data_IF_416117095385
#
_entry.id   IF_416117095385
#
_cell.length_a   1.000
_cell.length_b   1.000
_cell.length_c   1.000
_cell.angle_alpha   90.00
_cell.angle_beta   90.00
_cell.angle_gamma   90.00
#
_symmetry.space_group_name_H-M   'P 1'
#
loop_
_entity.id
_entity.type
_entity.pdbx_description
1 polymer ?
#
# COMPACT_ATOMS: atom_id res chain seq x y z
N UNK A 1 -8.41 29.73 -14.69
CA UNK A 1 -6.32 29.51 -15.10
C UNK A 1 -6.21 28.27 -16.11
N UNK A 2 -4.45 28.83 -16.37
CA UNK A 2 -3.92 27.90 -17.01
C UNK A 2 -2.61 27.18 -16.24
N UNK A 3 -2.11 26.27 -16.49
CA UNK A 3 -0.82 25.80 -16.13
C UNK A 3 -0.05 24.40 -16.64
N UNK A 4 1.04 24.67 -17.27
CA UNK A 4 2.01 23.16 -17.65
C UNK A 4 1.66 22.43 -16.63
N UNK A 5 1.99 21.42 -16.50
CA UNK A 5 2.31 20.61 -15.67
C UNK A 5 3.41 19.59 -15.61
N UNK A 6 4.47 20.05 -14.52
CA UNK A 6 6.15 18.98 -14.85
C UNK A 6 6.34 17.97 -14.27
N UNK A 7 5.34 17.12 -13.29
CA UNK A 7 5.30 16.11 -13.13
C UNK A 7 4.12 15.66 -12.29
N UNK A 8 4.22 14.02 -12.18
CA UNK A 8 3.25 13.66 -10.88
C UNK A 8 3.35 13.56 -9.44
N UNK A 9 3.15 14.13 -8.73
CA UNK A 9 3.53 14.26 -6.74
C UNK A 9 2.79 12.71 -6.36
N UNK A 10 3.09 12.62 -5.07
CA UNK A 10 2.51 11.67 -4.10
C UNK A 10 0.65 12.53 -4.08
N UNK A 11 -0.37 11.33 -4.08
CA UNK A 11 -1.97 11.36 -4.20
C UNK A 11 -2.61 11.72 -5.76
N UNK A 12 -1.41 11.61 -6.45
CA UNK A 12 -1.93 11.55 -8.39
C UNK A 12 -2.16 13.14 -8.87
N UNK A 13 -1.76 13.63 -8.04
CA UNK A 13 -1.86 15.36 -8.55
C UNK A 13 -0.65 15.35 -9.80
N UNK A 14 -1.33 16.56 -10.76
CA UNK A 14 -0.42 16.91 -11.42
C UNK A 14 0.10 17.82 -10.37
N UNK A 15 2.04 18.42 -10.77
CA UNK A 15 2.66 19.58 -9.90
C UNK A 15 3.28 20.30 -10.12
N UNK A 16 2.79 21.64 -9.92
CA UNK A 16 3.88 22.85 -11.20
C UNK A 16 4.65 24.30 -10.13
N UNK A 17 5.41 24.71 -10.74
CA UNK A 17 6.08 25.53 -9.64
C UNK A 17 5.15 26.76 -10.11
N UNK A 18 4.41 27.89 -9.40
CA UNK A 18 3.52 29.25 -10.38
C UNK A 18 5.55 29.98 -10.38
N UNK A 19 5.06 31.41 -11.71
CA UNK A 19 6.06 32.02 -11.06
C UNK A 19 6.22 32.99 -10.03
N UNK A 20 4.78 33.06 -9.19
CA UNK A 20 5.09 33.49 -7.85
C UNK A 20 5.48 32.96 -6.32
N UNK A 21 6.14 31.42 -6.99
CA UNK A 21 6.52 30.47 -6.33
C UNK A 21 5.65 29.87 -5.22
N UNK A 22 4.48 29.64 -6.05
CA UNK A 22 3.79 28.95 -5.19
C UNK A 22 3.77 27.52 -5.69
N UNK A 23 3.53 26.83 -4.90
CA UNK A 23 3.28 25.12 -5.46
C UNK A 23 1.82 25.17 -5.70
N UNK A 24 1.88 24.55 -6.94
CA UNK A 24 0.14 24.53 -7.37
C UNK A 24 0.49 22.88 -7.85
N UNK A 25 -1.13 21.78 -6.95
CA UNK A 25 -1.35 20.72 -7.04
C UNK A 25 -3.10 20.45 -8.05
N UNK A 26 -2.65 19.87 -8.92
CA UNK A 26 -3.70 19.89 -9.99
C UNK A 26 -4.26 18.83 -10.16
N UNK A 27 -5.44 18.29 -9.38
CA UNK A 27 -6.09 16.77 -9.50
C UNK A 27 -6.70 16.61 -10.90
N UNK A 28 -6.28 15.37 -11.27
CA UNK A 28 -6.68 14.72 -12.58
C UNK A 28 -5.90 15.31 -14.03
N UNK A 29 -4.55 15.96 -14.09
CA UNK A 29 -3.49 16.36 -14.71
C UNK A 29 -3.04 15.38 -14.47
N UNK A 30 -1.77 15.55 -15.71
CA UNK A 30 -0.41 14.37 -16.33
C UNK A 30 0.49 15.31 -16.26
N UNK A 31 1.46 14.33 -16.49
CA UNK A 31 2.79 15.30 -16.59
C UNK A 31 3.12 15.19 -17.82
N UNK A 32 3.44 16.71 -18.23
CA UNK A 32 3.61 17.60 -19.59
C UNK A 32 2.51 18.27 -20.04
N UNK A 33 1.09 18.11 -19.62
CA UNK A 33 0.08 18.80 -19.92
C UNK A 33 -0.13 20.09 -19.68
N UNK A 34 -0.60 20.91 -20.04
CA UNK A 34 -1.32 21.78 -20.31
C UNK A 34 -3.11 22.07 -19.92
N UNK A 35 -3.04 22.80 -18.52
CA UNK A 35 -4.53 22.17 -18.22
C UNK A 35 -5.20 23.58 -17.58
N UNK A 36 -6.59 23.98 -18.22
CA UNK A 36 -7.18 25.09 -17.48
C UNK A 36 -7.69 23.98 -16.06
N UNK A 37 -7.57 24.91 -15.02
CA UNK A 37 -8.27 24.55 -13.85
C UNK A 37 -8.21 25.84 -12.82
N UNK A 38 -9.34 24.94 -11.91
CA UNK A 38 -9.74 25.91 -10.69
C UNK A 38 -9.41 25.60 -9.47
N UNK A 39 -9.34 26.44 -8.69
CA UNK A 39 -8.86 26.39 -7.44
C UNK A 39 -9.60 26.11 -6.39
N UNK A 40 -9.31 24.92 -5.93
CA UNK A 40 -10.14 24.57 -4.38
C UNK A 40 -9.84 24.70 -3.32
N UNK A 41 -8.45 25.11 -3.10
CA UNK A 41 -8.03 25.82 -1.86
C UNK A 41 -6.76 26.28 -2.18
N UNK A 42 -7.12 27.79 -1.09
CA UNK A 42 -5.05 28.50 -1.29
C UNK A 42 -4.88 28.41 0.34
N UNK A 43 -3.41 27.80 0.24
CA UNK A 43 -2.65 27.90 1.65
C UNK A 43 -1.46 28.44 1.72
N UNK A 44 -0.68 28.68 2.78
CA UNK A 44 0.42 29.36 2.86
C UNK A 44 1.39 28.15 2.05
N UNK A 45 1.88 28.77 1.27
CA UNK A 45 2.82 28.40 0.17
C UNK A 45 2.34 27.22 -0.98
N UNK A 46 1.07 26.73 -0.69
CA UNK A 46 0.51 26.24 -1.94
C UNK A 46 -0.79 26.10 -2.56
N UNK A 47 -1.14 25.89 -3.19
CA UNK A 47 -2.47 26.05 -4.04
C UNK A 47 -3.11 24.32 -4.45
N UNK A 48 -3.93 24.19 -4.28
CA UNK A 48 -4.69 22.81 -4.90
C UNK A 48 -6.12 23.47 -5.80
N UNK A 49 -5.97 22.37 -6.94
CA UNK A 49 -6.77 22.63 -7.69
C UNK A 49 -7.37 21.16 -8.29
N UNK A 50 -8.05 21.32 -9.36
CA UNK A 50 -8.83 20.12 -10.21
C UNK A 50 -8.56 20.92 -11.65
N UNK A 51 -8.50 20.03 -13.14
CA UNK A 51 -8.58 20.19 -13.67
C UNK A 51 -9.99 20.41 -14.41
N UNK A 52 -10.08 21.61 -14.67
CA UNK A 52 -11.41 21.63 -15.56
C UNK A 52 -11.10 21.28 -17.59
N UNK A 53 -10.04 21.45 -17.64
CA UNK A 53 -9.98 21.28 -19.09
C UNK A 53 -8.63 20.57 -19.45
N UNK A 54 -8.28 19.74 -20.12
CA UNK A 54 -7.21 19.39 -20.76
C UNK A 54 -7.02 20.11 -21.99
N UNK A 55 -6.12 21.70 -22.45
CA UNK A 55 -5.85 21.73 -23.54
C UNK A 55 -4.64 21.31 -24.78
N UNK A 56 -3.67 20.38 -23.75
CA UNK A 56 -2.64 20.05 -24.66
C UNK A 56 -2.39 18.45 -24.15
N UNK A 57 -3.06 17.68 -24.61
CA UNK A 57 -3.15 16.09 -23.45
C UNK A 57 -1.88 15.77 -23.69
N UNK A 58 -1.24 15.08 -22.97
CA UNK A 58 -0.43 14.37 -23.32
C UNK A 58 -0.46 12.44 -23.60
N UNK A 59 0.94 12.68 -24.57
CA UNK A 59 0.68 11.15 -25.39
C UNK A 59 -0.27 9.96 -24.81
N UNK A 60 0.15 9.62 -23.62
CA UNK A 60 -0.06 8.88 -22.64
C UNK A 60 -1.36 8.63 -22.00
N UNK A 61 -2.09 10.36 -22.31
CA UNK A 61 -3.58 10.13 -21.69
C UNK A 61 -4.25 8.89 -21.87
N UNK A 62 -4.87 8.02 -21.73
CA UNK A 62 -6.34 7.84 -22.08
C UNK A 62 -7.80 8.31 -21.68
N UNK A 63 -9.04 7.56 -22.00
CA UNK A 63 -10.24 7.77 -21.26
C UNK A 63 -10.20 7.21 -20.49
N UNK A 64 -10.57 6.92 -18.86
CA UNK A 64 -10.87 5.97 -17.86
C UNK A 64 -12.23 4.92 -18.20
N UNK A 65 -11.89 3.24 -18.64
CA UNK A 65 -13.05 2.35 -18.89
C UNK A 65 -14.00 2.84 -17.89
N UNK A 66 -13.51 3.22 -16.36
CA UNK A 66 -14.37 2.81 -15.29
C UNK A 66 -15.64 4.10 -15.46
N UNK A 67 -16.60 4.08 -15.44
CA UNK A 67 -18.32 5.05 -15.36
C UNK A 67 -18.10 5.51 -14.39
N UNK A 68 -17.33 5.09 -13.11
CA UNK A 68 -17.59 5.57 -12.16
C UNK A 68 -16.48 6.79 -11.58
N UNK A 69 -14.67 6.47 -12.28
CA UNK A 69 -13.95 7.25 -12.41
C UNK A 69 -14.29 8.99 -12.61
N UNK A 70 -13.40 9.22 -11.60
CA UNK A 70 -13.71 10.76 -11.17
C UNK A 70 -14.79 11.27 -10.41
N UNK A 71 -15.84 10.17 -9.77
CA UNK A 71 -16.34 10.74 -8.98
C UNK A 71 -16.53 9.48 -7.34
N UNK A 72 -15.92 8.07 -7.99
CA UNK A 72 -15.62 7.28 -6.72
C UNK A 72 -14.05 7.81 -6.68
N UNK A 73 -13.74 7.90 -4.60
CA UNK A 73 -12.26 8.08 -4.60
C UNK A 73 -12.04 6.39 -4.64
N UNK A 74 -12.08 5.50 -5.27
CA UNK A 74 -11.27 4.78 -5.45
C UNK A 74 -9.39 4.71 -6.15
N UNK A 75 -10.15 5.50 -7.29
CA UNK A 75 -9.14 5.61 -8.19
C UNK A 75 -8.28 6.63 -8.47
N UNK A 76 -6.97 6.58 -9.66
CA UNK A 76 -6.68 8.40 -9.30
C UNK A 76 -6.15 8.28 -10.54
N UNK A 77 -5.63 7.39 -11.05
CA UNK A 77 -4.85 7.06 -12.28
C UNK A 77 -5.21 6.53 -14.09
N UNK A 78 -6.69 6.19 -13.69
CA UNK A 78 -7.26 5.99 -14.83
C UNK A 78 -7.18 6.22 -16.33
N UNK A 79 -6.78 8.18 -15.76
CA UNK A 79 -6.62 9.06 -17.00
C UNK A 79 -4.94 8.72 -17.77
N UNK A 80 -4.01 7.60 -16.95
CA UNK A 80 -2.70 7.51 -17.33
C UNK A 80 -2.77 6.34 -18.46
N UNK A 81 -2.38 5.78 -19.04
CA UNK A 81 -2.05 4.33 -20.05
C UNK A 81 -1.63 3.79 -18.79
N UNK A 82 -2.23 2.50 -19.18
CA UNK A 82 -2.18 1.68 -17.96
C UNK A 82 -0.61 0.88 -17.88
N UNK A 83 0.57 1.00 -18.75
CA UNK A 83 1.87 0.90 -19.21
C UNK A 83 2.38 1.37 -18.51
N UNK A 84 2.23 2.97 -18.47
CA UNK A 84 2.88 3.75 -17.71
C UNK A 84 3.11 4.35 -16.74
N UNK A 85 1.58 3.69 -15.94
CA UNK A 85 2.06 3.77 -14.12
C UNK A 85 2.60 3.40 -13.98
N UNK A 86 3.20 2.30 -13.52
CA UNK A 86 4.06 1.78 -12.97
C UNK A 86 5.91 2.52 -13.57
N UNK A 87 6.12 3.47 -14.42
CA UNK A 87 7.10 4.13 -14.73
C UNK A 87 6.71 5.58 -13.77
N UNK A 88 5.69 6.36 -13.97
CA UNK A 88 5.16 7.20 -13.53
C UNK A 88 5.31 7.11 -11.67
N UNK A 89 4.78 6.30 -11.33
CA UNK A 89 4.85 5.65 -9.52
C UNK A 89 6.82 5.69 -9.34
N UNK A 90 7.71 4.84 -10.20
CA UNK A 90 8.40 4.92 -9.77
C UNK A 90 9.55 6.60 -10.10
N UNK A 91 8.78 7.07 -10.53
CA UNK A 91 9.87 8.71 -10.90
C UNK A 91 9.30 9.53 -9.52
N UNK A 92 7.95 9.18 -9.30
CA UNK A 92 7.33 9.75 -7.85
C UNK A 92 8.06 9.23 -6.95
N UNK A 93 8.48 8.00 -6.63
CA UNK A 93 9.59 7.74 -5.82
C UNK A 93 10.40 7.94 -5.55
N UNK A 94 11.72 8.15 -6.78
CA UNK A 94 12.74 8.51 -6.81
C UNK A 94 12.91 9.87 -6.21
N UNK A 95 11.67 10.80 -6.95
CA UNK A 95 11.56 12.71 -6.23
C UNK A 95 11.54 12.37 -4.63
N UNK A 96 10.73 11.64 -4.15
CA UNK A 96 10.78 11.68 -2.47
C UNK A 96 12.15 11.40 -1.63
N UNK A 97 12.57 10.15 -2.41
CA UNK A 97 13.79 9.50 -2.01
C UNK A 97 15.15 10.87 -2.01
N UNK A 98 14.90 11.19 -2.88
CA UNK A 98 15.96 12.68 -3.20
C UNK A 98 15.86 13.48 -2.27
N UNK A 99 14.40 14.60 -2.56
CA UNK A 99 14.40 15.36 -1.76
C UNK A 99 13.81 14.80 -0.13
N UNK A 100 13.59 14.71 0.48
CA UNK A 100 13.11 13.64 1.60
C UNK A 100 14.12 12.99 2.47
N UNK A 101 14.82 11.79 1.49
CA UNK A 101 15.44 10.81 1.90
C UNK A 101 16.90 11.51 1.51
N UNK A 102 17.30 12.61 1.07
CA UNK A 102 18.44 12.69 0.46
C UNK A 102 19.69 11.36 -0.18
N UNK A 103 18.80 10.30 -1.04
CA UNK A 103 19.11 9.44 -1.36
C UNK A 103 19.20 9.88 -2.77
N UNK A 104 20.38 9.34 -3.75
CA UNK A 104 20.30 9.35 -4.89
C UNK A 104 20.29 8.56 -5.62
N UNK A 105 19.24 9.06 -6.68
CA UNK A 105 19.60 7.66 -7.62
C UNK A 105 20.40 6.94 -8.26
N UNK A 106 21.52 7.79 -8.44
CA UNK A 106 22.71 7.13 -8.63
C UNK A 106 23.47 6.45 -7.62
N UNK A 107 23.11 6.27 -6.42
CA UNK A 107 23.75 5.66 -5.18
C UNK A 107 22.82 4.33 -5.50
N UNK A 108 21.90 4.22 -6.03
CA UNK A 108 20.74 2.68 -5.42
C UNK A 108 21.04 2.00 -6.94
N UNK A 109 21.03 0.50 -6.76
CA UNK A 109 20.57 -0.75 -7.52
C UNK A 109 19.27 -0.06 -8.03
N UNK A 110 18.17 0.48 -8.86
CA UNK A 110 17.16 0.28 -9.08
C UNK A 110 16.66 -1.17 -10.25
N UNK A 111 16.14 -1.85 -9.44
CA UNK A 111 15.92 -3.09 -10.28
C UNK A 111 14.35 -2.79 -11.03
N UNK A 112 14.04 -3.48 -11.93
CA UNK A 112 13.20 -3.31 -12.65
C UNK A 112 11.87 -3.01 -12.40
N UNK A 113 10.53 -2.15 -12.25
CA UNK A 113 9.03 -1.94 -11.50
C UNK A 113 8.77 -3.42 -12.22
N UNK A 114 7.92 -4.22 -11.39
CA UNK A 114 7.10 -5.23 -11.15
C UNK A 114 5.69 -4.95 -11.51
N UNK A 115 5.29 -4.69 -12.57
CA UNK A 115 3.58 -4.79 -12.63
C UNK A 115 3.08 -5.60 -13.23
N UNK A 116 1.47 -6.08 -12.96
CA UNK A 116 0.53 -7.24 -12.93
C UNK A 116 -0.50 -7.06 -13.86
N UNK A 117 -1.78 -7.77 -13.76
CA UNK A 117 -2.84 -7.38 -14.10
C UNK A 117 -3.40 -6.13 -13.60
N UNK A 118 -3.58 -5.21 -15.11
CA UNK A 118 -3.99 -3.58 -14.16
C UNK A 118 -5.72 -3.56 -14.07
N UNK A 119 -6.34 -4.60 -13.58
CA UNK A 119 -7.90 -4.41 -13.76
C UNK A 119 -8.10 -5.78 -13.37
N UNK A 120 -9.38 -6.53 -12.90
CA UNK A 120 -9.56 -7.74 -11.96
C UNK A 120 -8.07 -8.22 -11.05
N UNK A 121 -7.72 -7.25 -10.22
CA UNK A 121 -6.57 -7.71 -9.45
C UNK A 121 -6.82 -7.31 -8.16
N UNK A 122 -7.76 -6.67 -7.59
CA UNK A 122 -7.90 -6.51 -6.13
C UNK A 122 -9.08 -7.84 -5.35
N UNK A 123 -8.07 -8.66 -4.85
CA UNK A 123 -9.24 -9.45 -3.55
C UNK A 123 -9.77 -9.38 -2.46
N UNK A 124 -9.18 -8.09 -2.06
CA UNK A 124 -9.66 -7.02 -0.76
C UNK A 124 -10.72 -5.94 -1.07
N UNK A 125 -11.53 -5.95 0.00
CA UNK A 125 -12.28 -4.32 -1.05
C UNK A 125 -13.46 -4.18 0.89
N UNK A 126 -13.50 -2.91 1.36
CA UNK A 126 -14.19 -2.77 2.10
C UNK A 126 -15.58 -1.56 1.29
N UNK A 127 -17.31 -2.71 1.70
CA UNK A 127 -17.99 -2.05 1.23
C UNK A 127 -18.50 -0.53 2.40
N UNK A 128 -19.41 0.16 1.67
CA UNK A 128 -20.12 1.04 2.19
C UNK A 128 -21.38 0.28 2.09
N UNK A 129 -22.11 0.54 3.05
CA UNK A 129 -23.63 -0.16 2.80
C UNK A 129 -24.65 0.69 3.51
N UNK A 130 -25.37 1.18 2.49
CA UNK A 130 -26.88 2.29 2.79
C UNK A 130 -27.97 1.15 3.06
N UNK A 131 -28.47 0.56 4.57
CA UNK A 131 -29.55 -0.47 4.80
C UNK A 131 -30.37 0.43 4.02
N UNK A 132 -31.13 1.96 4.15
CA UNK A 132 -32.27 2.41 3.85
C UNK A 132 -32.43 2.17 2.63
N UNK A 133 -31.44 2.40 1.55
CA UNK A 133 -31.59 2.21 0.37
C UNK A 133 -31.30 1.08 -0.33
N UNK A 134 -30.25 -0.10 0.64
CA UNK A 134 -29.71 -1.29 0.20
C UNK A 134 -28.58 -1.06 -1.56
N UNK A 135 -28.47 0.30 -1.22
CA UNK A 135 -27.15 0.49 -2.03
C UNK A 135 -25.60 0.05 -1.35
N UNK A 136 -25.02 -0.78 -2.48
CA UNK A 136 -23.37 -1.23 -1.83
C UNK A 136 -22.52 0.00 -2.98
N UNK A 137 -21.30 0.41 -1.96
CA UNK A 137 -20.53 0.99 -2.79
C UNK A 137 -19.03 1.51 -1.97
N UNK A 138 -18.73 2.54 -2.52
CA UNK A 138 -17.54 3.86 -2.05
C UNK A 138 -17.83 5.02 -1.99
N UNK A 139 -16.93 5.55 -0.88
CA UNK A 139 -17.01 7.06 -0.79
C UNK A 139 -16.81 7.53 -2.03
N UNK A 140 -17.34 8.56 -2.18
CA UNK A 140 -16.87 9.82 -3.38
C UNK A 140 -15.65 10.06 -3.21
N UNK A 141 -15.04 11.36 -4.25
CA UNK A 141 -13.58 11.71 -3.65
C UNK A 141 -14.03 12.77 -2.90
N UNK A 142 -12.71 13.06 -1.71
CA UNK A 142 -13.19 13.89 -0.70
C UNK A 142 -14.09 14.33 0.17
N UNK A 143 -15.06 13.45 -0.42
CA UNK A 143 -16.34 13.39 0.69
C UNK A 143 -16.71 11.98 1.19
N UNK A 144 -17.77 12.62 2.03
CA UNK A 144 -18.56 11.35 2.53
C UNK A 144 -19.68 10.75 2.21
N UNK A 145 -19.85 11.14 0.82
CA UNK A 145 -21.10 10.67 0.05
C UNK A 145 -20.80 9.07 -0.45
N UNK A 146 -21.77 8.31 -0.31
CA UNK A 146 -22.07 7.22 -0.66
C UNK A 146 -21.78 6.92 -2.67
N UNK A 147 -21.55 6.74 -3.21
CA UNK A 147 -21.19 6.24 -4.58
C UNK A 147 -21.56 4.84 -4.66
N UNK A 148 -22.86 4.52 -5.15
CA UNK A 148 -23.37 3.46 -5.46
C UNK A 148 -22.70 2.75 -7.47
N UNK A 149 -22.11 1.11 -6.60
CA UNK A 149 -21.33 0.86 -7.70
C UNK A 149 -21.69 -0.37 -7.68
N UNK A 150 -21.86 -0.87 -9.62
CA UNK A 150 -22.84 -2.07 -9.81
C UNK A 150 -21.88 -2.88 -10.24
N UNK A 151 -20.30 -2.60 -10.27
CA UNK A 151 -19.40 -3.15 -10.54
C UNK A 151 -18.02 -2.14 -10.94
N UNK A 152 -16.85 -3.52 -10.34
CA UNK A 152 -15.88 -2.68 -10.33
C UNK A 152 -14.62 -2.90 -10.91
N UNK A 153 -14.00 -2.11 -11.92
CA UNK A 153 -13.33 -3.22 -12.92
C UNK A 153 -12.19 -3.35 -12.31
N UNK A 154 -11.72 -3.09 -11.13
CA UNK A 154 -10.37 -3.37 -10.43
C UNK A 154 -10.82 -4.65 -9.75
N UNK A 155 -12.01 -4.86 -8.83
CA UNK A 155 -12.48 -6.25 -8.08
C UNK A 155 -12.05 -7.44 -9.09
N UNK A 156 -11.45 -8.48 -8.00
CA UNK A 156 -11.97 -9.77 -8.50
C UNK A 156 -13.54 -10.20 -9.27
N UNK A 157 -13.56 -10.70 -9.90
CA UNK A 157 -14.61 -11.57 -10.33
C UNK A 157 -15.87 -11.90 -9.27
N UNK A 158 -15.15 -12.64 -8.60
CA UNK A 158 -15.87 -13.12 -7.28
C UNK A 158 -16.46 -11.79 -6.69
N UNK A 159 -15.71 -11.10 -6.27
CA UNK A 159 -16.52 -9.87 -5.70
C UNK A 159 -17.16 -9.43 -6.19
N UNK A 160 -16.86 -8.89 -7.80
CA UNK A 160 -17.90 -8.13 -8.95
C UNK A 160 -19.28 -8.96 -8.31
N UNK A 161 -19.33 -10.58 -8.45
CA UNK A 161 -20.63 -10.95 -8.58
C UNK A 161 -21.41 -11.09 -6.58
N UNK A 162 -20.58 -11.03 -6.05
CA UNK A 162 -21.40 -10.50 -4.75
C UNK A 162 -21.76 -8.72 -4.63
N UNK A 163 -20.98 -8.21 -5.29
CA UNK A 163 -21.66 -6.63 -5.38
C UNK A 163 -22.62 -6.67 -6.44
N UNK A 164 -23.03 -7.11 -7.38
CA UNK A 164 -23.80 -7.57 -8.24
C UNK A 164 -25.23 -8.24 -7.69
N UNK A 165 -25.45 -9.09 -6.59
CA UNK A 165 -26.27 -10.32 -5.93
C UNK A 165 -26.22 -9.26 -4.86
N UNK A 166 -25.89 -8.29 -4.14
CA UNK A 166 -26.03 -7.75 -2.77
C UNK A 166 -26.54 -8.27 -2.27
N UNK A 167 -26.95 -9.79 -1.70
CA UNK A 167 -27.71 -10.29 -0.68
C UNK A 167 -26.63 -11.27 0.53
N UNK A 168 -25.51 -11.07 0.24
CA UNK A 168 -24.52 -11.77 1.16
C UNK A 168 -24.31 -11.09 1.83
N UNK A 169 -23.72 -9.30 1.27
CA UNK A 169 -23.22 -8.10 1.72
C UNK A 169 -24.43 -7.84 2.48
N UNK A 170 -25.65 -7.67 2.46
CA UNK A 170 -26.72 -6.98 3.36
C UNK A 170 -26.97 -7.68 4.57
N UNK A 171 -26.95 -9.03 4.51
CA UNK A 171 -27.08 -9.85 5.19
C UNK A 171 -25.91 -9.68 6.54
N UNK A 172 -24.98 -9.51 6.21
CA UNK A 172 -23.90 -9.39 6.86
C UNK A 172 -23.86 -7.92 7.49
N UNK A 173 -24.04 -7.32 6.74
CA UNK A 173 -24.41 -5.35 7.21
C UNK A 173 -25.73 -5.29 8.19
N UNK A 174 -26.52 -5.90 7.95
CA UNK A 174 -27.67 -6.51 8.96
C UNK A 174 -26.88 -6.58 10.18
N UNK A 175 -26.57 -7.94 10.30
CA UNK A 175 -25.72 -8.24 11.27
C UNK A 175 -24.81 -7.42 12.53
N UNK A 176 -24.13 -6.82 11.28
CA UNK A 176 -23.08 -5.94 11.69
C UNK A 176 -23.57 -4.82 12.55
N UNK A 177 -24.80 -4.22 12.00
CA UNK A 177 -25.35 -3.03 12.18
C UNK A 177 -26.33 -3.52 13.77
N UNK A 178 -27.20 -4.37 13.94
CA UNK A 178 -27.14 -4.94 15.86
C UNK A 178 -26.62 -5.12 16.17
N UNK A 179 -25.22 -5.20 16.17
CA UNK A 179 -23.93 -5.32 17.29
C UNK A 179 -23.08 -3.92 17.53
N UNK A 180 -23.35 -3.29 16.26
CA UNK A 180 -22.82 -1.77 16.85
C UNK A 180 -23.54 -1.20 17.39
N UNK A 181 -24.19 -0.34 18.42
CA UNK A 181 -25.24 0.38 19.17
C UNK A 181 -24.44 1.76 19.13
N UNK A 182 -23.68 2.25 17.96
CA UNK A 182 -23.86 3.58 17.31
C UNK A 182 -22.93 4.01 16.55
N UNK A 183 -23.44 4.31 15.33
CA UNK A 183 -22.49 4.73 14.20
C UNK A 183 -22.30 5.97 14.06
N UNK A 184 -21.20 6.77 14.03
CA UNK A 184 -20.86 8.26 13.35
C UNK A 184 -21.54 7.91 12.09
N UNK A 185 -21.31 7.28 11.39
CA UNK A 185 -21.05 7.43 9.73
C UNK A 185 -23.04 6.57 9.62
N UNK A 186 -23.44 7.01 8.52
CA UNK A 186 -24.67 6.72 8.26
C UNK A 186 -24.49 5.31 7.58
N UNK A 187 -23.42 4.84 6.89
CA UNK A 187 -23.41 3.49 6.42
C UNK A 187 -22.69 2.36 7.42
N UNK A 188 -22.98 0.99 7.28
CA UNK A 188 -22.41 0.18 7.75
C UNK A 188 -21.26 -0.14 6.73
N UNK A 189 -19.93 -0.46 7.42
CA UNK A 189 -18.82 -0.51 6.53
C UNK A 189 -18.69 -2.59 6.60
N UNK A 190 -18.29 -2.86 5.29
CA UNK A 190 -18.49 -4.42 5.72
C UNK A 190 -16.87 -5.09 4.85
N UNK A 191 -16.13 -5.15 5.30
CA UNK A 191 -14.46 -5.90 4.94
C UNK A 191 -14.82 -6.96 4.10
N UNK A 192 -14.35 -7.21 2.97
CA UNK A 192 -14.62 -8.92 2.47
C UNK A 192 -13.40 -8.88 1.73
N UNK A 193 -12.57 -10.49 1.88
CA UNK A 193 -11.87 -10.73 1.05
C UNK A 193 -11.92 -11.81 0.31
N UNK A 194 -11.44 -12.17 -0.79
CA UNK A 194 -11.91 -13.05 -1.76
C UNK A 194 -10.32 -14.07 -2.14
N UNK A 195 -10.85 -15.31 -1.02
CA UNK A 195 -9.58 -15.97 -1.20
C UNK A 195 -9.97 -17.39 -2.67
N UNK A 196 -9.51 -18.39 -2.13
CA UNK A 196 -9.24 -19.09 -3.38
C UNK A 196 -10.41 -19.51 -3.71
N UNK A 197 -11.31 -20.27 -3.14
CA UNK A 197 -12.98 -21.10 -3.29
C UNK A 197 -13.92 -20.37 -2.36
N UNK A 198 -13.52 -19.15 -1.62
CA UNK A 198 -14.40 -18.47 -0.87
C UNK A 198 -14.62 -17.12 -0.30
N UNK A 199 -15.66 -16.61 -0.04
CA UNK A 199 -15.15 -15.07 0.29
C UNK A 199 -15.57 -14.75 1.52
N UNK A 200 -14.17 -13.79 2.66
CA UNK A 200 -14.91 -13.77 3.82
C UNK A 200 -15.22 -12.07 3.91
N UNK A 201 -16.36 -12.30 4.64
CA UNK A 201 -16.51 -10.93 5.28
C UNK A 201 -16.59 -10.34 6.75
N UNK A 202 -15.92 -11.07 7.46
CA UNK A 202 -15.42 -10.89 8.75
C UNK A 202 -13.99 -11.43 9.00
N UNK A 203 -14.59 -12.62 10.38
CA UNK A 203 -13.46 -13.19 11.34
C UNK A 203 -12.84 -14.79 10.50
N UNK A 204 -14.01 -14.94 9.75
CA UNK A 204 -14.10 -16.21 9.12
C UNK A 204 -12.71 -16.72 8.00
N UNK A 205 -11.85 -17.37 8.33
CA UNK A 205 -10.38 -17.24 7.78
C UNK A 205 -10.90 -17.98 6.33
N UNK A 206 -10.61 -17.71 5.54
CA UNK A 206 -10.39 -18.33 3.96
C UNK A 206 -8.64 -18.05 3.75
N UNK A 207 -8.91 -19.52 2.53
CA UNK A 207 -7.23 -19.91 2.06
C UNK A 207 -6.74 -19.11 0.82
N UNK A 208 -6.02 -18.55 0.84
CA UNK A 208 -5.48 -17.97 -0.22
C UNK A 208 -3.31 -17.88 -0.51
N UNK A 209 -3.69 -18.58 -1.52
CA UNK A 209 -2.51 -19.44 -2.22
C UNK A 209 -2.12 -17.76 -3.17
N UNK A 210 -0.39 -18.24 -3.03
CA UNK A 210 0.62 -17.01 -3.36
C UNK A 210 1.70 -17.63 -3.76
N UNK A 211 2.08 -17.73 -4.54
CA UNK A 211 3.56 -19.04 -5.09
C UNK A 211 4.21 -19.95 -4.52
N UNK A 212 2.97 -20.65 -4.34
CA UNK A 212 3.11 -22.40 -3.62
C UNK A 212 2.30 -22.09 -1.91
N UNK A 213 2.49 -21.04 -1.25
CA UNK A 213 2.87 -21.07 -0.20
C UNK A 213 1.19 -20.91 0.08
N UNK A 214 0.23 -21.20 1.07
CA UNK A 214 -0.85 -20.91 1.57
C UNK A 214 -1.31 -20.16 2.76
N UNK A 215 -2.09 -19.13 2.46
CA UNK A 215 -2.29 -17.93 3.85
C UNK A 215 -3.41 -18.16 4.40
N UNK A 216 -4.02 -18.88 5.26
CA UNK A 216 -5.40 -18.50 5.79
C UNK A 216 -5.10 -16.94 6.56
N UNK A 217 -6.38 -16.61 5.76
CA UNK A 217 -6.67 -15.10 6.18
C UNK A 217 -7.93 -14.45 6.25
N UNK A 218 -8.52 -13.55 7.08
CA UNK A 218 -9.85 -12.87 7.16
C UNK A 218 -10.08 -11.56 6.76
N UNK A 219 -11.30 -11.26 6.17
CA UNK A 219 -11.38 -10.04 5.58
C UNK A 219 -10.98 -8.91 6.84
N UNK A 220 -11.07 -9.35 8.02
CA UNK A 220 -10.91 -8.32 9.19
C UNK A 220 -9.60 -7.88 9.37
N UNK A 221 -8.39 -8.90 9.37
CA UNK A 221 -6.84 -8.70 9.42
C UNK A 221 -6.04 -8.52 7.88
N UNK A 222 -4.97 -7.54 8.24
CA UNK A 222 -4.61 -7.56 6.88
C UNK A 222 -3.66 -8.63 6.14
N UNK A 223 -4.17 -7.97 4.66
CA UNK A 223 -3.43 -9.08 3.57
C UNK A 223 -3.38 -8.16 2.19
N UNK A 224 -2.30 -8.71 1.48
CA UNK A 224 -2.03 -7.49 0.20
C UNK A 224 -3.09 -7.83 -1.05
N UNK A 225 -3.76 -7.08 -0.80
CA UNK A 225 -4.96 -7.00 -1.53
C UNK A 225 -4.90 -7.84 -3.63
N UNK A 226 -3.41 -7.28 -3.67
CA UNK A 226 -3.11 -7.62 -4.83
C UNK A 226 -1.85 -8.78 -5.05
N UNK A 227 -2.83 -10.14 -5.11
CA UNK A 227 -1.96 -11.69 -5.42
C UNK A 227 -0.72 -11.89 -6.07
N UNK A 228 -1.38 -10.96 -7.10
CA UNK A 228 -0.39 -11.33 -8.52
C UNK A 228 1.26 -10.90 -8.21
N UNK A 229 1.69 -10.22 -7.60
CA UNK A 229 2.51 -9.62 -6.98
C UNK A 229 3.31 -9.85 -5.93
N UNK A 230 2.05 -10.84 -5.25
CA UNK A 230 2.87 -10.62 -3.66
C UNK A 230 4.38 -11.72 -3.73
N UNK A 231 4.10 -12.59 -4.51
CA UNK A 231 5.16 -13.53 -4.79
C UNK A 231 6.27 -13.35 -5.07
N UNK A 232 6.21 -12.48 -5.98
CA UNK A 232 7.92 -11.67 -6.57
C UNK A 232 8.32 -10.91 -5.45
N UNK A 233 7.10 -9.82 -4.79
CA UNK A 233 7.32 -9.20 -3.30
C UNK A 233 8.14 -10.09 -2.31
N UNK A 234 7.95 -10.91 -2.57
CA UNK A 234 8.36 -12.24 -0.84
C UNK A 234 9.82 -12.99 -1.12
N UNK A 235 9.50 -13.02 -2.61
CA UNK A 235 11.09 -13.81 -3.34
C UNK A 235 12.33 -12.43 -3.04
N UNK A 236 11.75 -11.19 -3.96
CA UNK A 236 12.80 -10.50 -3.53
C UNK A 236 13.55 -10.27 -1.95
N UNK A 237 11.95 -10.51 -0.89
CA UNK A 237 12.78 -10.40 0.37
C UNK A 237 13.66 -11.60 0.58
N UNK A 238 13.70 -12.78 0.23
CA UNK A 238 14.04 -13.86 0.40
C UNK A 238 15.55 -13.80 -0.17
N UNK A 239 15.38 -13.42 -1.74
CA UNK A 239 16.79 -13.12 -2.80
C UNK A 239 18.11 -12.26 -1.76
N UNK A 240 17.00 -10.95 -1.01
CA UNK A 240 18.19 -10.17 -0.24
C UNK A 240 18.20 -10.73 1.13
N UNK A 241 17.80 -11.58 1.48
CA UNK A 241 17.80 -12.09 2.95
C UNK A 241 19.08 -12.84 3.57
N UNK A 242 19.94 -12.14 4.26
CA UNK A 242 21.28 -13.00 4.72
C UNK A 242 20.92 -13.83 5.89
N UNK A 243 21.63 -14.71 6.37
CA UNK A 243 21.85 -15.38 7.28
C UNK A 243 20.54 -15.94 7.84
N UNK A 244 20.66 -16.93 9.14
CA UNK A 244 19.51 -17.76 9.91
C UNK A 244 18.87 -17.39 10.85
N UNK A 245 19.67 -15.81 11.40
CA UNK A 245 18.71 -15.41 12.57
C UNK A 245 17.83 -14.08 12.46
N UNK A 246 17.08 -14.03 11.81
CA UNK A 246 15.98 -13.44 10.88
C UNK A 246 14.80 -12.64 11.76
N UNK A 247 14.68 -11.62 11.83
CA UNK A 247 13.46 -10.78 12.46
C UNK A 247 12.20 -10.56 11.57
N UNK A 248 10.66 -10.76 11.46
CA UNK A 248 10.04 -10.40 10.58
C UNK A 248 8.76 -9.52 11.69
N UNK A 249 9.04 -7.73 11.02
CA UNK A 249 8.68 -6.74 12.45
C UNK A 249 7.26 -6.37 11.21
N UNK A 250 6.03 -6.23 12.20
CA UNK A 250 5.08 -5.93 11.62
C UNK A 250 4.17 -6.64 10.67
N UNK A 251 4.49 -8.16 11.53
CA UNK A 251 4.70 -9.74 10.41
C UNK A 251 3.15 -9.64 9.77
N UNK A 252 2.07 -9.49 10.49
CA UNK A 252 0.70 -9.41 9.64
C UNK A 252 0.48 -10.94 10.15
N UNK A 253 0.14 -11.74 9.01
CA UNK A 253 -0.57 -13.61 8.83
C UNK A 253 1.12 -13.88 8.69
N UNK A 254 2.66 -13.36 8.93
CA UNK A 254 3.27 -14.18 8.47
C UNK A 254 3.77 -14.49 7.05
N UNK A 255 3.51 -13.11 6.44
CA UNK A 255 3.69 -13.42 5.16
C UNK A 255 4.94 -13.75 4.74
N UNK A 256 6.37 -12.86 4.92
CA UNK A 256 7.42 -13.05 4.83
C UNK A 256 8.17 -13.62 5.50
N UNK A 257 7.89 -13.88 6.25
CA UNK A 257 8.15 -15.08 7.19
C UNK A 257 7.93 -16.69 6.86
N UNK A 258 7.11 -16.72 5.90
CA UNK A 258 6.35 -18.13 4.89
C UNK A 258 7.67 -17.37 4.10
N UNK A 259 8.08 -17.02 3.28
CA UNK A 259 9.19 -17.08 2.23
C UNK A 259 10.46 -16.86 2.48
N UNK A 260 11.00 -16.41 3.85
CA UNK A 260 11.98 -17.14 4.69
C UNK A 260 12.25 -18.22 5.07
N UNK A 261 10.97 -18.81 5.69
CA UNK A 261 11.06 -19.99 6.09
C UNK A 261 11.68 -21.47 5.22
N UNK A 262 12.66 -21.44 6.22
CA UNK A 262 14.25 -22.96 5.19
C UNK A 262 14.42 -23.61 6.52
N UNK A 263 14.84 -24.70 6.28
CA UNK A 263 15.69 -25.47 7.25
C UNK A 263 16.84 -24.99 7.70
N UNK A 264 16.83 -24.70 9.25
CA UNK A 264 18.10 -24.03 9.98
C UNK A 264 17.92 -22.80 10.06
N UNK A 265 16.94 -21.91 9.21
CA UNK A 265 17.00 -20.18 10.18
C UNK A 265 15.68 -20.69 11.03
N UNK A 266 15.50 -19.28 12.16
CA UNK A 266 15.22 -19.17 12.94
C UNK A 266 14.69 -17.46 12.48
N UNK A 267 12.73 -17.73 12.88
CA UNK A 267 12.58 -16.68 12.40
C UNK A 267 11.86 -16.00 13.58
N UNK A 268 11.66 -14.53 13.85
CA UNK A 268 11.26 -14.13 15.21
C UNK A 268 9.98 -13.25 14.29
N UNK A 269 8.66 -13.55 14.46
CA UNK A 269 7.73 -12.28 14.07
C UNK A 269 7.11 -12.04 14.91
N UNK A 270 7.01 -10.25 15.12
CA UNK A 270 6.70 -9.63 15.84
C UNK A 270 4.88 -8.21 15.15
N UNK A 271 3.89 -9.42 15.72
CA UNK A 271 2.60 -8.50 15.54
C UNK A 271 1.91 -8.15 16.13
N UNK A 272 1.47 -7.00 16.18
CA UNK A 272 0.38 -6.25 17.72
C UNK A 272 -1.05 -6.87 17.91
N UNK A 273 -1.49 -7.17 16.94
CA UNK A 273 -2.93 -8.20 16.32
C UNK A 273 -3.24 -9.38 16.64
N UNK A 274 -3.71 -9.33 17.39
CA UNK A 274 -4.09 -11.23 18.14
C UNK A 274 -4.37 -12.08 17.26
N UNK A 275 -5.52 -11.57 16.17
CA UNK A 275 -6.19 -12.22 15.10
C UNK A 275 -5.15 -12.56 13.82
N UNK A 276 -4.70 -11.46 13.83
CA UNK A 276 -3.65 -11.77 12.79
C UNK A 276 -2.06 -12.64 13.00
N UNK A 277 -1.84 -12.51 14.37
CA UNK A 277 -0.81 -13.36 14.70
C UNK A 277 -1.21 -14.94 15.08
N UNK A 278 -2.81 -14.66 15.28
CA UNK A 278 -3.92 -16.39 15.75
C UNK A 278 -3.61 -17.44 14.09
N UNK A 279 -3.20 -16.09 13.15
CA UNK A 279 -3.70 -16.50 11.59
C UNK A 279 -1.93 -16.87 11.27
N UNK A 280 -1.28 -15.91 11.62
CA UNK A 280 0.84 -16.11 11.15
C UNK A 280 0.47 -17.54 11.71
N UNK A 281 0.04 -18.16 13.38
CA UNK A 281 0.57 -19.10 13.43
C UNK A 281 0.52 -20.68 12.46
N UNK A 282 -1.08 -20.81 11.94
CA UNK A 282 -1.54 -21.24 11.13
C UNK A 282 -0.88 -21.72 9.62
N UNK A 283 -0.18 -20.64 9.70
CA UNK A 283 0.37 -20.09 7.87
C UNK A 283 1.65 -20.75 8.23
N UNK A 284 2.51 -20.41 9.48
CA UNK A 284 3.69 -21.32 9.49
C UNK A 284 4.21 -21.39 10.52
N UNK A 285 3.89 -22.46 11.44
CA UNK A 285 4.09 -23.16 12.52
C UNK A 285 5.35 -23.01 13.41
N UNK A 286 6.23 -23.11 12.21
CA UNK A 286 7.76 -23.52 13.07
C UNK A 286 8.60 -21.88 13.40
N UNK A 287 7.69 -20.92 13.77
CA UNK A 287 8.20 -19.25 13.53
C UNK A 287 7.83 -19.10 15.01
N UNK A 288 9.26 -17.99 16.21
CA UNK A 288 8.94 -17.63 17.12
C UNK A 288 8.05 -16.33 16.94
N UNK A 289 6.77 -16.34 17.66
CA UNK A 289 5.71 -15.54 17.47
C UNK A 289 5.88 -13.96 18.85
N UNK A 290 5.47 -13.07 18.80
CA UNK A 290 5.50 -12.35 19.41
C UNK A 290 4.31 -11.56 19.13
N UNK A 291 3.34 -11.26 20.15
CA UNK A 291 2.03 -10.63 19.96
C UNK A 291 2.30 -9.43 21.28
N UNK A 292 3.01 -7.68 20.23
CA UNK A 292 3.18 -6.93 20.85
C UNK A 292 2.98 -5.67 19.61
N UNK A 293 3.07 -4.94 20.12
CA UNK A 293 4.16 -3.38 19.07
C UNK A 293 5.43 -3.48 18.74
N UNK A 294 6.26 -3.22 17.83
CA UNK A 294 7.45 -3.87 17.33
C UNK A 294 8.25 -2.65 18.68
N UNK A 295 7.83 -1.56 18.61
CA UNK A 295 8.05 0.07 19.37
C UNK A 295 8.22 -0.93 21.06
N UNK A 296 7.07 -1.73 21.67
CA UNK A 296 7.35 -1.48 23.14
C UNK A 296 8.11 -3.27 23.55
N UNK A 297 7.98 -3.92 22.16
CA UNK A 297 9.12 -5.37 22.33
C UNK A 297 10.26 -4.79 21.97
N UNK A 298 10.64 -4.05 21.18
CA UNK A 298 12.37 -3.94 20.90
C UNK A 298 13.22 -3.28 22.06
N UNK A 299 12.07 -2.13 23.13
CA UNK A 299 13.02 -1.53 24.10
C UNK A 299 13.87 -2.74 24.58
N UNK A 300 13.16 -4.01 25.12
CA UNK A 300 14.00 -4.67 26.60
C UNK A 300 14.78 -6.14 25.39
N UNK A 301 14.73 -6.01 23.68
CA UNK A 301 15.25 -6.96 23.92
C UNK A 301 16.60 -7.05 23.02
N UNK A 302 17.80 -7.95 23.81
CA UNK A 302 18.85 -7.87 22.87
C UNK A 302 19.06 -9.21 22.50
N UNK A 303 19.14 -9.09 20.90
CA UNK A 303 19.63 -10.28 20.28
C UNK A 303 20.63 -9.40 19.11
N UNK A 304 21.68 -10.42 18.47
CA UNK A 304 22.11 -10.69 17.27
C UNK A 304 20.89 -10.96 16.34
N UNK A 305 20.90 -10.62 14.95
CA UNK A 305 20.51 -11.05 13.56
C UNK A 305 21.24 -10.68 12.57
N UNK A 306 20.85 -11.19 11.46
CA UNK A 306 21.76 -11.61 10.25
C UNK A 306 21.05 -10.39 9.67
N UNK A 307 19.14 -10.54 9.57
CA UNK A 307 18.28 -9.40 8.60
C UNK A 307 16.95 -9.34 9.56
N UNK A 308 16.60 -7.70 8.96
CA UNK A 308 15.39 -7.81 9.59
C UNK A 308 14.76 -7.48 8.22
N UNK A 309 13.27 -7.53 8.59
CA UNK A 309 12.24 -6.91 7.52
C UNK A 309 11.36 -6.55 8.46
N UNK A 310 10.61 -5.09 7.75
CA UNK A 310 9.86 -4.33 8.04
C UNK A 310 9.13 -3.82 7.01
N UNK A 311 7.74 -4.46 7.23
CA UNK A 311 6.66 -3.67 7.07
C UNK A 311 5.59 -2.33 7.39
N UNK A 312 6.26 -1.91 8.13
CA UNK A 312 5.43 -1.03 8.68
C UNK A 312 4.31 -0.05 8.13
N UNK A 313 2.99 0.25 9.02
CA UNK A 313 1.79 1.24 8.67
C UNK A 313 2.06 1.94 7.78
N UNK A 314 1.36 3.05 6.90
CA UNK A 314 1.36 4.15 6.12
C UNK A 314 2.09 5.33 6.91
N UNK A 315 2.04 5.15 8.15
CA UNK A 315 2.64 6.62 8.73
C UNK A 315 4.28 6.07 8.96
N UNK A 316 4.83 5.16 8.80
CA UNK A 316 6.16 4.73 8.66
C UNK A 316 6.41 3.90 10.38
N UNK A 317 7.91 4.13 10.39
CA UNK A 317 8.35 3.60 11.40
C UNK A 317 8.41 4.49 12.26
N UNK A 318 8.00 3.98 13.81
CA UNK A 318 8.14 5.80 15.28
C UNK A 318 9.91 5.76 15.34
N UNK A 319 10.03 6.93 15.48
CA UNK A 319 11.20 7.53 15.27
C UNK A 319 12.06 6.36 16.38
N UNK A 320 12.01 5.69 17.13
CA UNK A 320 12.77 5.15 18.09
C UNK A 320 13.19 3.83 17.61
N UNK A 321 12.32 3.63 16.74
CA UNK A 321 12.52 2.25 15.78
C UNK A 321 14.00 1.87 15.06
N UNK A 322 14.45 3.10 14.33
CA UNK A 322 15.46 2.83 13.84
C UNK A 322 16.80 2.30 14.43
N UNK A 323 16.86 3.04 15.03
CA UNK A 323 17.97 2.73 16.76
C UNK A 323 18.01 1.83 17.50
N UNK A 324 16.31 1.40 17.86
CA UNK A 324 16.04 -0.28 18.06
C UNK A 324 16.62 -1.56 17.28
N UNK A 325 16.53 -1.37 15.91
CA UNK A 325 16.57 -2.48 14.96
C UNK A 325 18.14 -1.85 15.02
N UNK A 326 19.37 -1.36 14.99
CA UNK A 326 20.57 -0.98 14.54
C UNK A 326 21.25 -1.53 15.96
N UNK A 327 20.66 -1.54 17.02
CA UNK A 327 21.23 -2.32 18.29
C UNK A 327 21.14 -3.87 18.01
N UNK A 328 20.40 -3.98 17.21
CA UNK A 328 20.40 -5.74 16.83
C UNK A 328 21.78 -6.03 15.85
N UNK A 329 22.75 -4.94 15.39
CA UNK A 329 23.33 -4.87 14.30
C UNK A 329 22.67 -5.94 13.20
N UNK A 330 21.72 -6.09 12.51
CA UNK A 330 21.82 -6.72 11.25
C UNK A 330 22.73 -6.33 10.21
N UNK A 331 23.23 -6.81 9.47
CA UNK A 331 23.84 -6.77 8.57
C UNK A 331 22.86 -6.26 7.15
N UNK A 332 21.65 -6.67 7.66
CA UNK A 332 20.73 -6.16 6.60
C UNK A 332 19.17 -6.20 7.28
N UNK A 333 18.75 -5.03 6.39
CA UNK A 333 17.53 -4.28 6.69
C UNK A 333 16.37 -4.38 5.61
N UNK A 334 15.49 -5.02 4.87
CA UNK A 334 14.63 -5.20 4.18
C UNK A 334 13.51 -4.27 4.32
N UNK A 335 13.29 -3.13 4.10
CA UNK A 335 12.27 -2.11 4.31
C UNK A 335 11.06 -2.34 3.17
N UNK A 336 9.88 -2.92 3.34
CA UNK A 336 8.79 -3.01 2.39
C UNK A 336 7.52 -1.56 3.01
N UNK A 337 7.45 -0.52 2.02
CA UNK A 337 6.58 0.61 2.20
C UNK A 337 5.64 0.78 1.25
N UNK A 338 4.76 1.26 1.26
CA UNK A 338 3.21 1.63 0.63
C UNK A 338 3.07 3.29 0.40
N UNK A 339 4.02 4.04 1.47
CA UNK A 339 4.44 4.92 1.36
C UNK A 339 5.76 5.83 0.69
N UNK A 340 6.81 6.11 0.04
CA UNK A 340 7.62 6.62 -0.79
C UNK A 340 8.07 7.98 0.53
N UNK A 341 6.80 8.76 0.97
CA UNK A 341 7.50 10.05 2.19
C UNK A 341 7.68 9.45 2.97
N UNK A 342 7.19 8.33 3.81
CA UNK A 342 7.61 8.14 5.06
C UNK A 342 8.69 7.08 5.38
N UNK A 343 8.64 6.31 3.89
CA UNK A 343 10.13 5.33 3.59
C UNK A 343 11.15 6.50 3.81
N UNK A 344 11.40 7.57 2.87
CA UNK A 344 12.32 8.65 2.63
C UNK A 344 12.68 8.80 4.04
N UNK A 345 12.07 9.62 4.83
CA UNK A 345 11.99 10.33 6.07
C UNK A 345 12.90 8.94 7.30
N UNK A 346 12.54 7.60 6.47
CA UNK A 346 12.90 6.57 7.95
C UNK A 346 14.34 6.01 7.32
N UNK A 347 14.60 6.54 5.78
CA UNK A 347 15.89 5.75 5.52
C UNK A 347 17.17 7.02 6.04
N UNK A 348 16.49 8.47 6.03
CA UNK A 348 17.67 9.62 6.84
C UNK A 348 18.16 8.63 8.21
N UNK A 349 16.67 8.40 9.20
CA UNK A 349 17.12 7.78 10.58
C UNK A 349 17.58 6.49 10.32
N UNK A 350 17.83 5.53 9.28
CA UNK A 350 18.77 4.80 9.22
C UNK A 350 20.19 4.70 9.16
N UNK A 351 20.48 5.96 7.68
CA UNK A 351 21.70 6.56 7.79
C UNK A 351 22.42 7.51 8.87
N UNK A 352 21.69 8.00 9.96
CA UNK A 352 21.57 8.09 11.25
C UNK A 352 22.81 6.92 12.40
N UNK A 353 22.10 5.96 11.90
CA UNK A 353 22.34 4.97 12.38
C UNK A 353 23.24 4.01 11.76
N UNK A 354 24.27 4.36 10.29
CA UNK A 354 25.07 3.41 9.98
C UNK A 354 24.39 2.69 8.33
N UNK A 355 23.25 2.72 8.55
CA UNK A 355 22.83 2.03 7.18
C UNK A 355 22.51 2.92 6.37
N UNK A 356 22.99 2.22 4.81
CA UNK A 356 22.96 2.48 3.68
C UNK A 356 22.09 2.11 2.71
N UNK A 357 20.75 2.93 1.79
CA UNK A 357 20.22 2.27 1.10
C UNK A 357 20.73 1.73 -0.64
N UNK A 358 20.97 0.03 -0.72
CA UNK A 358 21.66 0.19 -1.87
C UNK A 358 20.46 -0.57 -3.26
N UNK A 359 19.73 -0.93 -2.38
CA UNK A 359 18.79 -1.87 -3.66
C UNK A 359 17.50 -0.95 -3.42
N UNK A 360 16.64 -1.05 -4.77
CA UNK A 360 15.37 -0.37 -4.81
C UNK A 360 14.63 -0.88 -5.72
N UNK A 361 13.35 -1.73 -5.17
CA UNK A 361 12.23 -1.94 -6.03
C UNK A 361 11.04 -1.68 -6.01
N UNK A 362 10.05 -0.85 -6.85
CA UNK A 362 8.91 -0.98 -6.95
C UNK A 362 8.21 -1.99 -7.50
N UNK A 363 6.84 -2.07 -6.89
CA UNK A 363 5.98 -3.29 -7.11
C UNK A 363 4.59 -2.29 -7.47
N UNK A 364 4.19 -2.52 -8.75
CA UNK A 364 2.42 -1.88 -9.17
C UNK A 364 1.89 -3.01 -8.58
N UNK A 365 1.22 -3.11 -6.95
CA UNK A 365 0.16 -3.99 -6.33
C UNK A 365 -0.94 -3.11 -6.70
N UNK A 366 -0.91 -1.81 -7.13
CA UNK A 366 -2.33 -1.12 -7.09
C UNK A 366 -2.27 -0.54 -8.19
N UNK A 367 -2.52 -0.72 -9.11
CA UNK A 367 -2.78 -0.12 -10.53
C UNK A 367 -4.12 0.70 -10.81
N UNK A 368 -3.95 1.79 -11.59
CA UNK A 368 -5.17 2.97 -11.28
C UNK A 368 -5.47 3.75 -10.26
N UNK A 369 -4.16 3.35 -9.35
CA UNK A 369 -4.36 4.56 -8.27
C UNK A 369 -3.04 5.13 -8.15
N UNK A 370 -2.67 6.48 -7.45
CA UNK A 370 -1.01 6.42 -7.41
C UNK A 370 -0.13 5.80 -6.06
N UNK A 371 -1.46 4.89 -5.68
CA UNK A 371 -0.45 3.84 -4.51
C UNK A 371 0.72 3.31 -5.01
N UNK A 372 2.09 3.40 -4.77
CA UNK A 372 2.96 2.59 -4.81
C UNK A 372 3.16 1.63 -3.50
N UNK A 373 4.20 0.01 -3.89
CA UNK A 373 4.57 -0.46 -3.08
C UNK A 373 6.06 -0.62 -3.48
N UNK A 374 7.00 -0.05 -2.52
CA UNK A 374 8.49 0.19 -2.19
C UNK A 374 8.89 -1.19 -1.64
N UNK A 375 10.26 -1.82 -2.40
CA UNK A 375 11.87 -2.76 -1.33
C UNK A 375 12.45 -1.60 -1.22
N UNK A 376 13.34 -1.59 0.16
CA UNK A 376 14.14 -1.13 -0.31
C UNK A 376 15.40 -2.14 0.88
N UNK A 377 16.59 -2.38 0.17
CA UNK A 377 17.58 -3.13 0.95
C UNK A 377 18.56 -2.26 1.61
N UNK A 378 18.95 -2.07 3.08
CA UNK A 378 20.13 -1.08 3.51
C UNK A 378 20.48 -2.11 4.27
N UNK A 379 21.74 -1.91 3.34
CA UNK A 379 23.27 -2.29 4.34
C UNK A 379 24.20 -1.91 5.19
N UNK A 380 24.64 -2.25 6.36
CA UNK A 380 24.97 -2.05 7.26
C UNK A 380 26.26 -1.03 6.89
N UNK A 381 26.80 -0.09 7.08
CA UNK A 381 28.63 0.32 6.85
C UNK A 381 29.01 -0.23 7.14
N UNK A 382 30.23 -0.86 6.90
CA UNK A 382 31.49 -1.31 7.32
C UNK A 382 31.70 -0.03 7.96
N UNK A 383 32.32 0.06 9.32
CA UNK A 383 33.17 0.89 9.78
C UNK A 383 34.48 0.97 9.71
#
# INVERSE_FOLDING_TARGET
MVARIEKLVQGGSGFTRLETGESLFVQGALSGELVAYEIDQVKKGYINAHTTKVLEPSKDRVDPPCPYYGICGGCDLQHLASERQAEAKLNLVLDNLSRIGSVSSGSLNIEPTVGGPFWAYRSRVRFHVDLASNDIGFLAKKSNTLVPIRSCPILVDALNEVLARKNAILEVARKTRFSQKSSKTPYVEINAFAGDKKISFGDEAVLATVDGHGFWVSANVFFQGNRYLLGQMGQFVQSYCLGNEVMDLYSGVGTFSSFLSQKGRKIVSVERDRLCLSLAKRNIPDVEFFTDSVEQWGKSKKRVVDTVVVDPPRTGLEDSVPAQIAKWKPARIIYISCNSVTLSRDLQRFSEQGYTASVLKVFDLYPQTFHQEVAVVLDRKEL
#
